data_IF_241678694949
#
_entry.id   IF_241678694949
#
_cell.length_a   1.000
_cell.length_b   1.000
_cell.length_c   1.000
_cell.angle_alpha   90.00
_cell.angle_beta   90.00
_cell.angle_gamma   90.00
#
_symmetry.space_group_name_H-M   'P 1'
#
loop_
_entity.id
_entity.type
_entity.pdbx_description
1 polymer ?
#
# COMPACT_ATOMS: atom_id res chain seq x y z
N UNK A 1 -10.35 9.87 -11.03
CA UNK A 1 -8.99 9.91 -11.12
C UNK A 1 -8.39 10.60 -9.68
N UNK A 2 -8.23 9.52 -8.53
CA UNK A 2 -7.66 10.54 -7.59
C UNK A 2 -7.28 9.09 -6.05
N UNK A 3 -8.26 8.44 -6.31
CA UNK A 3 -8.11 7.09 -4.46
C UNK A 3 -6.29 7.19 -4.90
N UNK A 4 -5.79 6.89 -5.61
CA UNK A 4 -4.01 6.97 -5.61
C UNK A 4 -3.30 8.23 -5.20
N UNK A 5 -3.85 9.03 -5.29
CA UNK A 5 -3.14 10.69 -4.91
C UNK A 5 -3.44 10.65 -3.52
N UNK A 6 -4.50 10.56 -3.13
CA UNK A 6 -5.46 10.21 -1.81
C UNK A 6 -4.74 9.25 -0.41
N UNK A 7 -4.55 8.41 -1.17
CA UNK A 7 -4.01 7.46 -0.19
C UNK A 7 -2.40 7.29 0.09
N UNK A 8 -1.83 7.87 -0.95
CA UNK A 8 -0.30 8.00 -0.71
C UNK A 8 -0.13 9.57 0.40
N UNK A 9 -1.18 10.60 0.18
CA UNK A 9 -1.45 11.62 1.14
C UNK A 9 -1.62 11.63 2.33
N UNK A 10 -2.55 10.42 2.49
CA UNK A 10 -2.99 10.42 3.94
C UNK A 10 -1.98 9.23 4.84
N UNK A 11 -0.66 8.22 4.00
CA UNK A 11 0.00 7.50 4.50
C UNK A 11 1.40 7.90 4.37
N UNK A 12 2.06 9.05 4.72
CA UNK A 12 3.52 9.75 4.15
C UNK A 12 4.14 8.53 4.00
N UNK A 13 4.51 7.83 5.38
CA UNK A 13 5.21 6.47 5.75
C UNK A 13 5.07 5.27 4.60
N UNK A 14 3.84 5.20 3.73
CA UNK A 14 3.88 4.05 3.23
C UNK A 14 3.84 4.19 1.39
N UNK A 15 4.56 3.95 0.19
CA UNK A 15 4.41 4.30 -0.89
C UNK A 15 3.24 3.06 -1.03
N UNK A 16 2.37 3.62 -2.27
CA UNK A 16 1.37 2.55 -2.73
C UNK A 16 0.92 2.76 -3.76
N UNK A 17 2.06 1.70 -4.75
CA UNK A 17 2.40 1.62 -6.27
C UNK A 17 1.13 0.80 -6.91
N UNK A 18 0.10 0.90 -7.84
CA UNK A 18 -0.89 0.07 -8.64
C UNK A 18 0.26 -0.45 -9.62
N UNK A 19 -0.18 -2.16 -9.39
CA UNK A 19 0.34 -3.12 -10.28
C UNK A 19 -0.44 -3.39 -11.12
N UNK A 20 0.44 -3.83 -12.69
CA UNK A 20 -0.51 -4.02 -13.79
C UNK A 20 -1.14 -6.10 -13.84
N UNK A 21 -2.14 -5.98 -14.30
CA UNK A 21 -2.43 -7.42 -14.20
C UNK A 21 -1.76 -8.52 -14.71
N UNK A 22 -1.04 -9.08 -13.93
CA UNK A 22 -0.08 -10.46 -14.15
C UNK A 22 1.00 -10.07 -13.50
N UNK A 23 1.44 -8.67 -12.93
CA UNK A 23 2.67 -8.68 -11.73
C UNK A 23 2.87 -9.02 -10.72
N UNK A 24 1.34 -9.34 -9.94
CA UNK A 24 1.35 -10.21 -9.00
C UNK A 24 0.52 -11.01 -9.68
N UNK A 25 1.26 -12.58 -9.43
CA UNK A 25 0.83 -13.94 -10.47
C UNK A 25 -0.94 -14.18 -9.49
N UNK A 26 -0.91 -13.95 -8.31
CA UNK A 26 -2.17 -14.11 -7.41
C UNK A 26 -3.44 -12.85 -8.15
N UNK A 27 -2.91 -11.92 -8.67
CA UNK A 27 -3.79 -10.80 -8.96
C UNK A 27 -4.23 -9.65 -8.19
N UNK A 28 -2.88 -9.32 -7.02
CA UNK A 28 -3.11 -7.76 -6.74
C UNK A 28 -2.94 -7.30 -7.57
N UNK A 29 -3.48 -6.01 -7.43
CA UNK A 29 -3.43 -4.27 -7.84
C UNK A 29 -2.45 -3.46 -7.58
N UNK A 30 -2.52 -3.28 -6.04
CA UNK A 30 -1.32 -2.55 -5.27
C UNK A 30 -0.48 -3.24 -4.97
N UNK A 31 0.85 -2.85 -4.93
CA UNK A 31 1.61 -3.06 -3.80
C UNK A 31 2.03 -1.62 -2.94
N UNK A 32 2.09 -2.32 -1.55
CA UNK A 32 1.98 -0.85 -0.33
C UNK A 32 3.74 -1.50 0.26
N UNK A 33 5.04 -1.02 0.03
CA UNK A 33 6.05 -0.77 0.42
C UNK A 33 6.31 0.36 1.82
N UNK A 34 6.66 0.10 3.02
CA UNK A 34 7.02 0.99 3.69
C UNK A 34 7.85 2.02 3.47
N UNK A 35 7.94 3.31 3.39
CA UNK A 35 8.97 4.02 3.50
C UNK A 35 10.46 3.83 4.38
N UNK A 36 10.15 3.82 5.04
CA UNK A 36 10.90 3.67 6.50
C UNK A 36 10.80 2.07 7.28
N UNK A 37 11.70 1.47 7.82
CA UNK A 37 11.63 0.78 8.62
C UNK A 37 11.87 -0.80 7.96
N UNK A 38 11.91 -1.89 8.58
CA UNK A 38 11.98 -3.61 7.88
C UNK A 38 10.81 -4.37 7.62
N UNK A 39 9.28 -3.69 8.10
CA UNK A 39 8.27 -4.04 7.77
C UNK A 39 7.80 -4.47 6.36
N UNK A 40 7.04 -5.96 6.33
CA UNK A 40 7.27 -6.24 4.85
C UNK A 40 6.62 -5.46 4.22
N UNK A 41 6.14 -6.22 2.84
CA UNK A 41 6.13 -5.42 1.87
C UNK A 41 4.69 -6.05 1.30
N UNK A 42 3.17 -5.29 1.20
CA UNK A 42 1.89 -6.01 1.30
C UNK A 42 1.48 -5.95 -0.10
N UNK A 43 0.41 -6.68 -0.40
CA UNK A 43 -0.19 -6.35 -2.00
C UNK A 43 -1.77 -6.54 -1.50
N UNK A 44 -2.30 -5.72 -1.96
CA UNK A 44 -3.89 -5.41 -2.14
C UNK A 44 -4.71 -5.99 -3.39
N UNK A 45 -5.36 -6.29 -3.44
CA UNK A 45 -6.48 -6.65 -4.07
C UNK A 45 -7.69 -5.66 -4.91
N UNK A 46 -8.23 -4.85 -3.44
CA UNK A 46 -9.11 -3.70 -3.51
C UNK A 46 -8.28 -2.20 -3.20
N UNK A 47 -8.85 -1.38 -3.50
CA UNK A 47 -8.85 -0.07 -2.97
C UNK A 47 -9.18 0.20 -1.51
N UNK A 48 -9.83 -0.67 -0.62
CA UNK A 48 -10.57 -0.97 0.42
C UNK A 48 -9.14 -1.87 1.47
N UNK A 49 -8.72 -2.51 0.54
CA UNK A 49 -7.68 -3.57 1.03
C UNK A 49 -6.07 -2.51 1.49
N UNK A 50 -6.17 -1.11 0.30
CA UNK A 50 -5.04 -1.14 0.19
C UNK A 50 -4.81 -0.31 1.19
N UNK A 51 -6.26 0.67 1.38
CA UNK A 51 -6.21 1.76 2.53
C UNK A 51 -6.24 0.92 3.80
N UNK A 52 -6.79 0.15 4.55
CA UNK A 52 -6.53 -0.94 5.60
C UNK A 52 -4.72 -1.00 6.02
N UNK A 53 -4.16 -1.72 4.57
CA UNK A 53 -2.95 -2.18 4.79
C UNK A 53 -2.15 -0.98 5.27
N UNK A 54 -1.86 -0.03 4.63
CA UNK A 54 -1.15 1.30 4.57
C UNK A 54 -1.54 1.90 6.02
N UNK A 55 -2.44 1.98 6.96
CA UNK A 55 -2.70 2.22 8.08
C UNK A 55 -2.47 1.31 9.26
N UNK A 56 -2.25 0.12 8.11
CA UNK A 56 -1.74 -0.84 9.63
C UNK A 56 0.03 -0.99 9.86
N UNK A 57 0.53 -0.64 8.16
CA UNK A 57 1.68 0.22 8.54
C UNK A 57 2.41 1.32 9.21
N UNK A 58 1.42 2.29 9.10
CA UNK A 58 1.35 3.45 9.58
C UNK A 58 1.45 3.65 11.30
N UNK A 59 0.77 2.18 11.10
CA UNK A 59 0.55 2.04 13.00
C UNK A 59 1.88 1.03 13.25
N UNK A 60 2.35 0.86 12.61
CA UNK A 60 3.23 -0.05 13.37
C UNK A 60 4.41 1.37 13.66
N UNK A 61 5.24 1.58 12.45
CA UNK A 61 6.09 2.49 12.10
C UNK A 61 5.97 3.79 13.64
N UNK A 62 4.96 3.69 13.58
CA UNK A 62 4.69 4.92 14.67
C UNK A 62 5.21 4.49 16.55
N UNK A 63 5.57 3.39 16.33
CA UNK A 63 5.47 2.77 17.89
C UNK A 63 7.48 2.85 17.76
#
# INVERSE_FOLDING_TARGET
MTAHQDLSFKHPDVTITPMRPGEHGNGAVWRIEPTYGDSPVMYAYTDEEADRYAATVTSINRQ
#
